data_IF_839790595664
#
_entry.id   IF_839790595664
#
_cell.length_a   1.000
_cell.length_b   1.000
_cell.length_c   1.000
_cell.angle_alpha   90.00
_cell.angle_beta   90.00
_cell.angle_gamma   90.00
#
_symmetry.space_group_name_H-M   'P 1'
#
loop_
_entity.id
_entity.type
_entity.pdbx_description
1 polymer ?
#
# COMPACT_ATOMS: atom_id res chain seq x y z
N UNK A 1 6.66 19.43 -9.17
CA UNK A 1 7.20 18.75 -10.30
C UNK A 1 5.72 17.59 -10.35
N UNK A 2 4.56 17.71 -10.77
CA UNK A 2 3.38 16.92 -11.06
C UNK A 2 4.01 16.22 -11.54
N UNK A 3 3.93 14.25 -11.34
CA UNK A 3 4.19 13.52 -11.71
C UNK A 3 3.07 12.67 -12.20
N UNK A 4 2.69 12.34 -13.58
CA UNK A 4 1.64 11.90 -14.31
C UNK A 4 1.37 10.26 -13.56
N UNK A 5 0.40 9.95 -13.27
CA UNK A 5 -0.72 8.96 -12.33
C UNK A 5 -0.50 7.70 -13.05
N UNK A 6 0.51 7.30 -13.00
CA UNK A 6 1.26 6.12 -13.90
C UNK A 6 1.92 5.38 -12.59
N UNK A 7 1.87 3.92 -13.00
CA UNK A 7 3.02 2.24 -11.78
C UNK A 7 4.28 3.36 -11.72
N UNK A 8 4.99 3.85 -12.56
CA UNK A 8 6.23 4.50 -11.86
C UNK A 8 6.60 5.16 -10.78
N UNK A 9 5.26 5.83 -10.15
CA UNK A 9 5.06 6.89 -8.53
C UNK A 9 5.62 6.10 -7.67
N UNK A 10 5.44 4.42 -7.37
CA UNK A 10 5.72 3.90 -6.34
C UNK A 10 7.03 3.86 -6.16
N UNK A 11 8.21 3.62 -7.12
CA UNK A 11 9.67 4.12 -7.15
C UNK A 11 10.41 5.21 -6.49
N UNK A 12 9.46 6.49 -7.02
CA UNK A 12 9.79 7.67 -7.19
C UNK A 12 9.21 8.23 -5.42
N UNK A 13 10.62 8.15 -5.06
CA UNK A 13 9.66 9.05 -3.34
C UNK A 13 9.77 10.71 -3.43
N UNK A 14 9.59 10.91 -4.28
CA UNK A 14 9.02 13.03 -4.51
C UNK A 14 8.11 12.81 -5.04
N UNK A 15 7.29 11.21 -5.02
CA UNK A 15 5.80 11.34 -5.75
C UNK A 15 4.93 11.01 -4.40
N UNK A 16 5.62 11.06 -3.49
CA UNK A 16 4.72 10.43 -2.15
C UNK A 16 4.96 11.47 -1.18
N UNK A 17 3.84 12.09 -0.28
CA UNK A 17 3.93 13.16 0.77
C UNK A 17 5.00 12.69 1.89
N UNK A 18 5.55 13.35 2.89
CA UNK A 18 6.46 13.07 3.48
C UNK A 18 6.05 12.11 4.51
N UNK A 19 4.46 12.13 4.94
CA UNK A 19 4.06 11.49 6.25
C UNK A 19 3.75 9.84 5.60
N UNK A 20 3.87 9.70 4.33
CA UNK A 20 3.85 8.32 3.57
C UNK A 20 4.99 7.98 3.27
N UNK A 21 5.96 8.27 2.79
CA UNK A 21 6.75 7.86 2.83
C UNK A 21 7.58 6.90 3.24
N UNK A 22 7.61 6.61 4.85
CA UNK A 22 7.48 5.27 5.58
C UNK A 22 6.99 3.98 5.12
N UNK A 23 5.61 4.29 4.32
CA UNK A 23 4.88 3.19 3.61
C UNK A 23 5.47 2.75 2.55
N UNK A 24 6.09 3.49 1.96
CA UNK A 24 6.62 3.64 0.81
C UNK A 24 7.60 2.52 1.05
N UNK A 25 8.53 2.54 1.61
CA UNK A 25 10.11 1.98 1.97
C UNK A 25 9.44 0.75 2.41
N UNK A 26 8.90 0.39 3.56
CA UNK A 26 8.48 -0.61 4.08
C UNK A 26 7.54 -1.36 3.14
N UNK A 27 6.69 -0.93 2.20
CA UNK A 27 6.31 -1.70 1.17
C UNK A 27 7.28 -2.43 0.35
N UNK A 28 8.58 -1.47 -0.63
CA UNK A 28 9.01 -1.96 -1.64
C UNK A 28 10.31 -2.84 -0.84
N UNK A 29 10.78 -2.70 0.38
CA UNK A 29 11.21 -3.92 1.83
C UNK A 29 10.20 -5.15 1.60
N UNK A 30 8.98 -4.84 1.28
CA UNK A 30 8.77 -6.41 1.22
C UNK A 30 8.77 -7.25 -0.15
N UNK A 31 8.27 -8.22 0.24
CA UNK A 31 8.63 -9.34 -0.91
C UNK A 31 7.06 -9.12 -2.34
N UNK A 32 6.11 -8.40 -1.58
CA UNK A 32 4.99 -8.24 -2.83
C UNK A 32 5.79 -6.96 -3.82
N UNK A 33 6.16 -5.85 -2.42
CA UNK A 33 7.09 -4.68 -3.33
C UNK A 33 8.32 -4.76 -4.46
N UNK A 34 8.79 -5.99 -4.14
CA UNK A 34 10.07 -6.27 -4.87
C UNK A 34 9.30 -6.96 -5.92
N UNK A 35 8.53 -7.67 -5.87
CA UNK A 35 7.84 -8.67 -6.81
C UNK A 35 7.17 -7.65 -7.94
N UNK A 36 6.02 -6.93 -7.37
CA UNK A 36 5.20 -6.42 -8.13
C UNK A 36 5.35 -5.00 -8.17
N UNK A 37 6.15 -4.02 -7.98
CA UNK A 37 5.89 -2.70 -7.45
C UNK A 37 5.17 -1.64 -8.31
N UNK A 38 4.94 -2.05 -9.39
CA UNK A 38 3.79 -1.44 -10.67
C UNK A 38 2.46 -1.81 -10.73
N UNK A 39 1.86 -2.82 -9.87
CA UNK A 39 0.79 -3.43 -10.25
C UNK A 39 -0.34 -2.45 -9.37
N UNK A 40 -1.62 -2.15 -10.21
CA UNK A 40 -2.91 -1.28 -9.66
C UNK A 40 -4.03 -2.14 -10.03
N UNK A 41 -5.08 -1.81 -9.09
CA UNK A 41 -5.00 -0.79 -8.42
C UNK A 41 -4.44 -1.46 -6.92
N UNK A 42 -3.55 -0.30 -6.29
CA UNK A 42 -2.96 -0.88 -4.97
C UNK A 42 -3.36 -0.35 -3.41
N UNK A 43 -3.76 -1.55 -2.55
CA UNK A 43 -3.91 -0.77 -1.21
C UNK A 43 -2.77 -1.46 -0.46
N UNK A 44 -2.21 -0.57 0.73
CA UNK A 44 -1.39 -0.93 1.52
C UNK A 44 -1.56 -0.78 3.19
N UNK A 45 -2.00 -1.81 3.60
CA UNK A 45 -2.04 -1.35 5.25
C UNK A 45 -1.18 -1.28 5.98
N UNK A 46 -0.54 -0.14 6.15
CA UNK A 46 0.74 0.13 7.16
C UNK A 46 0.28 0.72 8.59
N UNK A 47 0.85 -0.42 10.02
CA UNK A 47 0.49 -0.48 11.55
C UNK A 47 1.65 -0.03 12.25
N UNK A 48 2.25 0.57 12.96
CA UNK A 48 3.49 0.24 13.69
C UNK A 48 4.70 0.17 13.39
N UNK A 49 4.66 1.25 12.16
CA UNK A 49 5.80 1.47 10.97
C UNK A 49 6.68 -0.22 10.06
N UNK A 50 5.00 -1.18 10.10
CA UNK A 50 5.56 -2.29 9.18
C UNK A 50 3.93 -2.43 7.93
N UNK A 51 4.13 -2.91 6.96
CA UNK A 51 3.21 -3.10 6.18
C UNK A 51 2.77 -4.62 6.68
N UNK A 52 1.31 -4.55 7.16
CA UNK A 52 0.57 -5.70 7.69
C UNK A 52 -0.06 -6.53 6.46
N UNK A 53 -0.62 -5.72 5.36
CA UNK A 53 -1.33 -6.59 4.14
C UNK A 53 -0.95 -5.38 3.18
N UNK A 54 -0.49 -5.87 2.06
CA UNK A 54 -0.77 -5.69 0.66
C UNK A 54 -1.83 -6.33 0.08
N UNK A 55 -2.86 -5.42 -0.89
CA UNK A 55 -3.77 -6.30 -2.08
C UNK A 55 -3.55 -5.19 -3.42
N UNK A 56 -4.42 -5.66 -4.29
CA UNK A 56 -4.35 -5.11 -5.81
C UNK A 56 -5.84 -5.99 -6.10
N UNK A 57 -6.37 -4.32 -7.12
CA UNK A 57 -7.57 -4.76 -7.24
C UNK A 57 -8.68 -4.58 -6.66
N UNK A 58 -9.77 -4.28 -7.26
CA UNK A 58 -11.31 -4.60 -6.37
C UNK A 58 -11.40 -5.53 -5.62
N UNK A 59 -11.23 -6.73 -6.10
CA UNK A 59 -11.42 -7.79 -5.56
C UNK A 59 -10.64 -8.13 -3.97
N UNK A 60 -9.40 -7.81 -4.04
CA UNK A 60 -8.47 -7.64 -3.04
C UNK A 60 -8.55 -6.49 -2.02
N UNK A 61 -9.09 -5.59 -2.28
CA UNK A 61 -10.08 -4.40 -1.54
C UNK A 61 -11.30 -4.95 -0.72
N UNK A 62 -12.07 -5.72 -1.45
CA UNK A 62 -13.12 -6.45 -0.58
C UNK A 62 -13.43 -7.27 0.08
N UNK A 63 -12.20 -8.18 -0.24
CA UNK A 63 -12.35 -9.25 0.34
C UNK A 63 -11.59 -10.20 1.31
N UNK A 64 -10.22 -8.96 1.14
CA UNK A 64 -8.95 -8.94 1.81
C UNK A 64 -8.24 -8.08 3.28
N UNK A 65 -8.74 -6.77 1.93
CA UNK A 65 -8.08 -5.33 2.86
C UNK A 65 -9.75 -4.97 3.95
N UNK A 66 -10.59 -4.39 3.44
CA UNK A 66 -11.56 -4.19 3.94
C UNK A 66 -11.52 -5.00 5.45
N UNK A 67 -11.67 -6.03 5.49
CA UNK A 67 -12.01 -7.71 6.59
C UNK A 67 -10.48 -7.21 7.58
N UNK A 68 -8.98 -6.74 7.31
CA UNK A 68 -8.26 -6.75 7.82
C UNK A 68 -7.92 -5.36 8.85
N UNK A 69 -9.15 -4.56 8.12
CA UNK A 69 -9.12 -2.76 8.57
C UNK A 69 -10.00 -3.16 9.96
N UNK A 70 -10.94 -3.79 10.02
CA UNK A 70 -11.63 -3.83 10.84
C UNK A 70 -11.09 -4.82 11.99
N UNK A 71 -10.41 -5.61 11.69
CA UNK A 71 -9.52 -6.32 12.51
C UNK A 71 -8.52 -5.60 13.36
N UNK A 72 -7.57 -4.89 12.53
CA UNK A 72 -6.53 -4.14 13.12
C UNK A 72 -7.18 -2.91 14.03
N UNK A 73 -8.41 -2.30 13.45
CA UNK A 73 -8.97 -1.19 14.42
C UNK A 73 -10.20 -1.93 15.38
N UNK A 74 -10.42 -2.95 15.79
CA UNK A 74 -11.55 -3.60 16.39
C UNK A 74 -12.39 -3.09 16.08
N UNK A 75 -12.95 -2.65 14.78
CA UNK A 75 -14.04 -2.43 14.25
C UNK A 75 -15.03 -2.94 14.08
N UNK A 76 -16.09 -3.47 14.55
CA UNK A 76 -17.43 -4.70 14.00
C UNK A 76 -18.07 -3.78 13.06
N UNK A 77 -18.42 -4.04 11.83
CA UNK A 77 -19.44 -3.39 11.27
C UNK A 77 -20.87 -3.78 12.18
#
# INVERSE_FOLDING_TARGET
>A
MVYPANADLVPKEESWPAAARPVRTAFLDSDEGRARPAATPRFILFQDGKVVLTVTGNAGWKDKMWPMIQDVTGTKA
#
